data_IF_878952261697
#
_entry.id   IF_878952261697
#
_cell.length_a   1.000
_cell.length_b   1.000
_cell.length_c   1.000
_cell.angle_alpha   90.00
_cell.angle_beta   90.00
_cell.angle_gamma   90.00
#
_symmetry.space_group_name_H-M   'P 1'
#
loop_
_entity.id
_entity.type
_entity.pdbx_description
1 polymer ?
#
# COMPACT_ATOMS: atom_id res chain seq x y z
N UNK A 1 -23.14 -39.02 8.92
CA UNK A 1 -23.15 -38.58 7.45
C UNK A 1 -23.03 -36.29 8.17
N UNK A 2 -23.29 -35.85 8.96
CA UNK A 2 -22.73 -35.13 10.14
C UNK A 2 -21.54 -34.60 9.63
N UNK A 3 -19.99 -35.43 10.48
CA UNK A 3 -19.05 -35.47 10.47
C UNK A 3 -18.51 -35.58 8.92
N UNK A 4 -18.93 -36.48 8.08
CA UNK A 4 -18.35 -36.23 6.60
C UNK A 4 -18.73 -34.86 5.64
N UNK A 5 -19.54 -34.00 6.19
CA UNK A 5 -20.20 -33.08 5.46
C UNK A 5 -19.45 -32.08 5.74
N UNK A 6 -19.56 -31.53 7.41
CA UNK A 6 -17.98 -30.74 8.02
C UNK A 6 -16.80 -30.69 7.60
N UNK A 7 -16.59 -32.16 6.99
CA UNK A 7 -15.25 -32.17 6.59
C UNK A 7 -14.72 -32.21 4.96
N UNK A 8 -15.86 -32.27 4.18
CA UNK A 8 -16.07 -32.25 2.84
C UNK A 8 -16.51 -30.68 3.07
N UNK A 9 -17.03 -29.61 3.82
CA UNK A 9 -16.80 -27.80 3.69
C UNK A 9 -15.39 -27.77 4.22
N UNK A 10 -14.76 -27.80 5.33
CA UNK A 10 -13.53 -28.22 5.76
C UNK A 10 -12.36 -27.77 4.54
N UNK A 11 -12.66 -28.94 3.54
CA UNK A 11 -11.41 -29.09 2.61
C UNK A 11 -12.01 -28.69 1.19
N UNK A 12 -13.31 -28.03 1.24
CA UNK A 12 -13.28 -27.08 0.16
C UNK A 12 -12.45 -26.03 -0.16
N UNK A 13 -11.92 -26.78 -1.68
CA UNK A 13 -10.82 -25.34 -1.86
C UNK A 13 -11.19 -23.97 -2.23
N UNK A 14 -12.66 -23.53 -2.28
CA UNK A 14 -13.14 -22.37 -2.41
C UNK A 14 -12.63 -21.89 -0.87
N UNK A 15 -13.36 -22.04 -0.23
CA UNK A 15 -13.34 -22.29 1.00
C UNK A 15 -11.97 -21.80 2.02
N UNK A 16 -10.72 -22.67 1.32
CA UNK A 16 -9.87 -22.36 1.96
C UNK A 16 -9.00 -21.31 1.33
N UNK A 17 -9.26 -20.80 0.10
CA UNK A 17 -8.85 -19.34 -1.07
C UNK A 17 -9.48 -18.18 0.28
N UNK A 18 -10.59 -18.33 0.34
CA UNK A 18 -11.53 -17.39 1.05
C UNK A 18 -10.84 -17.35 2.37
N UNK A 19 -10.41 -18.44 3.26
CA UNK A 19 -10.07 -18.42 4.09
C UNK A 19 -8.79 -17.81 4.19
N UNK A 20 -8.21 -17.73 3.37
CA UNK A 20 -6.20 -17.26 3.01
C UNK A 20 -6.49 -15.75 3.01
N UNK A 21 -7.64 -15.35 2.01
CA UNK A 21 -7.35 -14.09 1.63
C UNK A 21 -8.19 -13.17 3.22
N UNK A 22 -9.34 -14.15 4.17
CA UNK A 22 -9.71 -13.47 4.98
C UNK A 22 -8.28 -13.18 6.55
N UNK A 23 -7.35 -14.43 6.43
CA UNK A 23 -6.50 -14.68 7.15
C UNK A 23 -5.47 -13.14 6.72
N UNK A 24 -4.89 -13.10 5.60
CA UNK A 24 -4.69 -11.66 5.70
C UNK A 24 -5.07 -10.55 5.90
N UNK A 25 -6.12 -10.56 5.09
CA UNK A 25 -7.31 -8.84 5.87
C UNK A 25 -7.35 -8.69 7.79
N UNK A 26 -6.93 -10.05 8.58
CA UNK A 26 -6.91 -10.31 9.65
C UNK A 26 -5.81 -9.35 9.93
N UNK A 27 -4.93 -9.52 9.52
CA UNK A 27 -3.46 -9.05 9.76
C UNK A 27 -3.35 -7.43 9.33
N UNK A 28 -3.48 -6.92 8.65
CA UNK A 28 -3.31 -5.70 7.89
C UNK A 28 -5.09 -5.13 6.31
N UNK A 29 -4.71 -4.55 6.25
CA UNK A 29 -5.62 -3.91 5.16
C UNK A 29 -4.56 -4.01 3.86
N UNK A 30 -5.31 -4.51 3.17
CA UNK A 30 -4.84 -4.88 1.51
C UNK A 30 -5.84 -4.05 0.43
N UNK A 31 -5.07 -3.80 -0.40
CA UNK A 31 -6.10 -3.55 -1.98
C UNK A 31 -6.35 -3.97 -2.49
N UNK A 32 -7.51 -3.85 -3.32
CA UNK A 32 -7.89 -5.08 -4.11
C UNK A 32 -7.38 -6.19 -4.65
N UNK A 33 -6.31 -5.38 -5.72
CA UNK A 33 -5.67 -6.00 -6.65
C UNK A 33 -4.72 -6.39 -5.76
N UNK A 34 -4.41 -5.84 -5.03
CA UNK A 34 -2.99 -6.78 -4.17
C UNK A 34 -2.92 -7.93 -3.83
N UNK A 35 -4.48 -7.82 -3.04
CA UNK A 35 -4.96 -8.95 -1.82
C UNK A 35 -5.50 -10.13 -3.03
N UNK A 36 -6.14 -10.17 -4.75
CA UNK A 36 -6.06 -10.76 -5.30
C UNK A 36 -4.69 -11.24 -5.52
N UNK A 37 -3.97 -10.56 -6.28
CA UNK A 37 -2.23 -11.38 -6.04
C UNK A 37 -1.75 -11.90 -5.11
N UNK A 38 -2.20 -11.67 -3.59
CA UNK A 38 -2.02 -12.38 -2.41
C UNK A 38 -2.13 -13.86 -2.88
N UNK A 39 -3.64 -14.37 -3.34
CA UNK A 39 -4.56 -15.20 -2.69
C UNK A 39 -4.17 -16.11 -3.83
N UNK A 40 -3.34 -15.83 -5.17
CA UNK A 40 -3.75 -16.35 -6.59
C UNK A 40 -2.73 -17.61 -6.76
N UNK A 41 -1.41 -17.20 -5.81
CA UNK A 41 -0.30 -18.34 -5.79
C UNK A 41 -1.36 -20.01 -4.92
N UNK A 42 -2.43 -19.49 -4.01
CA UNK A 42 -3.15 -20.79 -3.04
C UNK A 42 -4.34 -21.18 -3.84
N UNK A 43 -4.37 -21.05 -5.57
CA UNK A 43 -5.78 -21.02 -6.02
C UNK A 43 -5.03 -22.13 -6.79
N UNK A 44 -5.90 -23.73 -6.80
CA UNK A 44 -5.15 -24.97 -7.16
C UNK A 44 -6.23 -25.19 -8.17
N UNK A 45 -5.10 -26.37 -9.29
CA UNK A 45 -5.72 -26.79 -10.44
C UNK A 45 -6.99 -27.95 -9.73
N UNK A 46 -7.06 -28.10 -8.98
CA UNK A 46 -7.97 -29.08 -8.43
C UNK A 46 -9.65 -28.56 -9.02
N UNK A 47 -9.67 -27.00 -9.17
CA UNK A 47 -11.36 -26.95 -9.30
C UNK A 47 -11.38 -25.98 -10.50
N UNK A 48 -10.48 -25.69 -11.08
CA UNK A 48 -10.07 -24.77 -12.19
C UNK A 48 -10.09 -23.44 -11.67
N UNK A 49 -9.47 -23.44 -10.56
CA UNK A 49 -9.64 -22.14 -9.75
C UNK A 49 -8.34 -21.17 -10.28
N UNK A 50 -8.67 -19.96 -11.07
CA UNK A 50 -8.25 -19.31 -11.75
C UNK A 50 -8.37 -17.61 -11.30
N UNK A 51 -7.73 -16.66 -11.59
CA UNK A 51 -7.86 -15.29 -11.49
C UNK A 51 -8.75 -14.70 -11.21
N UNK A 52 -10.40 -15.50 -12.04
CA UNK A 52 -11.51 -14.98 -12.10
C UNK A 52 -12.22 -15.09 -10.35
N UNK A 53 -11.61 -15.99 -10.22
CA UNK A 53 -12.23 -17.31 -8.64
C UNK A 53 -12.19 -16.24 -7.91
N UNK A 54 -10.35 -16.06 -7.92
CA UNK A 54 -9.59 -15.01 -6.77
C UNK A 54 -10.38 -13.71 -6.93
N UNK A 55 -10.96 -12.73 -8.21
CA UNK A 55 -11.27 -11.64 -7.93
C UNK A 55 -13.06 -11.81 -7.85
N UNK A 56 -13.64 -12.77 -7.96
CA UNK A 56 -15.00 -13.04 -6.99
C UNK A 56 -14.66 -12.89 -5.51
N UNK A 57 -14.10 -13.91 -5.22
CA UNK A 57 -13.85 -14.10 -3.88
C UNK A 57 -13.74 -12.30 -2.96
N UNK A 58 -12.52 -11.70 -3.78
CA UNK A 58 -12.46 -10.49 -3.00
C UNK A 58 -13.22 -9.27 -3.42
N UNK A 59 -13.75 -9.61 -4.43
CA UNK A 59 -15.38 -8.66 -4.50
C UNK A 59 -16.71 -8.63 -3.64
N UNK A 60 -16.78 -10.35 -3.56
CA UNK A 60 -17.54 -10.58 -1.96
C UNK A 60 -16.87 -10.15 -0.80
N UNK A 61 -15.50 -9.80 -0.60
CA UNK A 61 -15.33 -9.81 0.17
C UNK A 61 -15.43 -8.12 1.17
N UNK A 62 -14.83 -7.27 -0.17
CA UNK A 62 -15.48 -5.84 -0.74
C UNK A 62 -16.95 -5.54 -0.28
N UNK A 63 -17.33 -6.01 -0.80
CA UNK A 63 -19.25 -6.02 -0.73
C UNK A 63 -19.66 -6.04 0.49
N UNK A 64 -18.68 -7.17 1.59
CA UNK A 64 -19.13 -7.29 3.10
C UNK A 64 -18.63 -6.11 3.83
N UNK A 65 -17.62 -5.10 3.40
CA UNK A 65 -16.63 -4.12 4.17
C UNK A 65 -15.75 -4.64 4.77
N UNK A 66 -14.79 -5.67 4.31
CA UNK A 66 -14.00 -6.82 4.66
C UNK A 66 -12.81 -6.22 3.95
N UNK A 67 -12.69 -5.71 2.69
CA UNK A 67 -11.85 -5.10 1.88
C UNK A 67 -12.37 -3.78 1.37
N UNK A 68 -11.28 -2.83 1.66
CA UNK A 68 -11.73 -1.43 1.00
C UNK A 68 -10.14 -0.65 0.71
N UNK A 69 -10.16 -0.11 -0.72
CA UNK A 69 -8.94 0.43 -1.41
C UNK A 69 -9.19 1.74 -0.68
N UNK A 70 -9.45 2.36 0.24
CA UNK A 70 -9.75 3.85 1.06
C UNK A 70 -9.35 3.45 2.13
N UNK A 71 -9.82 2.47 3.06
CA UNK A 71 -9.18 1.72 4.15
C UNK A 71 -7.73 1.76 4.10
N UNK A 72 -7.15 0.77 3.08
CA UNK A 72 -5.64 0.51 2.31
C UNK A 72 -5.03 1.50 2.49
N UNK A 73 -5.91 2.44 1.38
CA UNK A 73 -5.17 3.88 1.02
C UNK A 73 -4.22 4.72 2.63
N UNK A 74 -5.83 4.88 3.38
CA UNK A 74 -5.40 5.45 4.70
C UNK A 74 -4.34 5.00 5.58
N UNK A 75 -4.46 4.04 5.49
CA UNK A 75 -3.74 3.24 6.13
C UNK A 75 -1.68 2.94 5.74
N UNK A 76 -1.79 3.05 4.58
CA UNK A 76 -0.84 3.03 4.02
C UNK A 76 0.12 4.26 4.11
N UNK A 77 -0.69 4.94 3.64
CA UNK A 77 -0.52 6.74 3.29
C UNK A 77 0.50 7.26 5.13
N UNK A 78 -0.50 6.93 6.07
CA UNK A 78 -0.44 7.24 7.27
C UNK A 78 0.94 6.35 8.06
N UNK A 79 1.27 5.24 7.72
CA UNK A 79 2.59 4.53 7.91
C UNK A 79 3.81 5.35 6.78
N UNK A 80 3.50 5.32 5.80
CA UNK A 80 4.98 6.36 4.82
C UNK A 80 5.34 7.27 5.09
N UNK A 81 4.23 8.09 5.40
CA UNK A 81 4.28 9.50 5.36
C UNK A 81 5.58 10.55 6.14
N UNK A 82 5.27 9.24 7.31
CA UNK A 82 7.21 10.08 8.09
C UNK A 82 8.22 9.64 7.12
N UNK A 83 8.28 8.84 6.72
CA UNK A 83 9.63 8.27 5.64
C UNK A 83 10.13 8.70 4.32
N UNK A 84 8.87 9.06 3.68
CA UNK A 84 8.82 9.17 1.85
C UNK A 84 7.82 10.43 1.37
N UNK A 85 8.18 11.05 0.79
CA UNK A 85 7.37 12.08 0.02
C UNK A 85 6.40 11.55 -0.79
N UNK A 86 5.17 12.27 -1.28
CA UNK A 86 3.91 11.90 -1.96
C UNK A 86 4.05 11.60 -3.00
N UNK A 87 5.84 12.04 -3.79
CA UNK A 87 5.88 11.14 -5.34
C UNK A 87 6.20 9.65 -5.03
N UNK A 88 7.07 9.19 -4.28
CA UNK A 88 7.12 7.89 -3.98
C UNK A 88 5.72 7.25 -3.48
N UNK A 89 4.67 7.72 -2.52
CA UNK A 89 3.30 7.47 -2.16
C UNK A 89 2.99 7.03 -3.24
N UNK A 90 2.23 7.90 -4.33
CA UNK A 90 1.97 7.78 -5.25
C UNK A 90 2.25 6.78 -6.42
N UNK A 91 3.14 6.89 -6.76
CA UNK A 91 3.82 5.76 -7.06
C UNK A 91 3.48 4.41 -6.44
N UNK A 92 4.05 4.07 -5.26
CA UNK A 92 3.42 2.73 -4.96
C UNK A 92 2.18 2.56 -4.92
N UNK A 93 1.29 3.57 -4.49
CA UNK A 93 -0.33 3.28 -4.51
C UNK A 93 -0.47 2.90 -6.18
N UNK A 94 -0.22 3.49 -7.06
CA UNK A 94 -0.27 3.20 -9.13
C UNK A 94 0.28 1.92 -9.18
N UNK A 95 1.41 1.35 -8.39
CA UNK A 95 2.02 0.22 -8.68
C UNK A 95 0.77 -0.82 -8.13
N UNK A 96 0.10 -0.67 -7.20
CA UNK A 96 -1.14 -1.54 -6.54
C UNK A 96 -2.22 -1.48 -7.12
N UNK A 97 -2.08 -0.49 -8.11
CA UNK A 97 -3.43 -0.28 -8.85
C UNK A 97 -4.53 -0.02 -8.44
N UNK A 98 -4.40 0.94 -7.67
CA UNK A 98 -5.44 1.67 -6.59
C UNK A 98 -5.86 2.88 -7.70
N UNK A 99 -7.19 3.22 -7.88
CA UNK A 99 -7.95 4.28 -8.87
C UNK A 99 -7.31 5.42 -8.45
N UNK A 100 -6.79 6.02 -9.57
CA UNK A 100 -6.71 7.58 -9.99
C UNK A 100 -7.11 8.30 -8.94
N UNK A 101 -8.27 8.58 -9.02
CA UNK A 101 -9.10 9.08 -8.29
C UNK A 101 -9.28 9.33 -6.65
N UNK A 102 -8.90 7.90 -5.93
CA UNK A 102 -8.71 7.97 -4.21
C UNK A 102 -7.34 8.33 -4.44
N UNK A 103 -6.39 7.88 -5.34
CA UNK A 103 -5.02 8.18 -4.83
C UNK A 103 -4.85 9.92 -4.77
N UNK A 104 -5.75 10.57 -5.57
CA UNK A 104 -5.30 11.99 -6.02
C UNK A 104 -5.97 12.92 -4.59
N UNK A 105 -6.98 12.01 -4.13
CA UNK A 105 -7.71 12.59 -2.98
C UNK A 105 -6.44 12.85 -1.69
N UNK A 106 -5.93 11.25 -1.42
CA UNK A 106 -4.75 11.33 -0.49
C UNK A 106 -3.47 12.52 -0.91
N UNK A 107 -3.21 12.74 -1.71
CA UNK A 107 -2.15 13.68 -2.79
C UNK A 107 -2.32 14.59 -2.29
N UNK A 108 -3.56 15.28 -2.19
CA UNK A 108 -4.10 16.22 -2.20
C UNK A 108 -3.55 16.62 -0.32
N UNK A 109 -3.78 15.73 0.23
CA UNK A 109 -3.78 15.75 1.90
C UNK A 109 -2.18 15.84 2.21
N UNK A 110 -1.43 14.98 1.43
CA UNK A 110 -0.02 15.16 1.20
C UNK A 110 0.90 16.40 0.89
N UNK A 111 0.38 17.37 -0.14
CA UNK A 111 0.75 18.00 -0.58
C UNK A 111 0.56 19.09 0.93
N UNK A 112 -0.80 19.48 1.45
CA UNK A 112 -0.37 20.23 2.94
C UNK A 112 0.78 20.23 4.01
N UNK A 113 1.09 18.49 3.75
CA UNK A 113 1.76 18.24 4.87
C UNK A 113 3.30 17.92 4.81
N UNK A 114 3.16 17.80 3.14
CA UNK A 114 4.61 17.85 3.02
C UNK A 114 5.87 18.46 3.40
N UNK A 115 6.01 19.54 3.60
CA UNK A 115 6.83 20.51 4.24
C UNK A 115 7.39 19.78 5.65
N UNK A 116 6.54 20.37 6.23
CA UNK A 116 6.33 19.38 7.63
C UNK A 116 7.24 17.94 7.60
N UNK A 117 7.13 17.11 6.68
CA UNK A 117 7.23 15.59 6.97
C UNK A 117 8.48 15.51 6.49
N UNK A 118 8.64 16.33 5.36
CA UNK A 118 10.19 16.55 4.56
C UNK A 118 11.02 17.13 5.89
N UNK A 119 10.94 17.89 6.32
CA UNK A 119 11.64 18.68 7.26
C UNK A 119 12.18 17.80 8.49
N UNK A 120 11.02 17.11 9.23
CA UNK A 120 11.12 16.02 10.31
C UNK A 120 12.64 15.03 9.75
N UNK A 121 12.21 14.46 8.26
CA UNK A 121 13.23 13.31 7.25
C UNK A 121 14.44 13.59 7.49
N UNK A 122 14.72 15.11 6.96
CA UNK A 122 15.79 16.06 6.92
C UNK A 122 16.63 15.78 7.90
N UNK A 123 15.71 16.71 8.91
CA UNK A 123 16.14 16.60 10.85
C UNK A 123 17.23 14.97 11.45
N UNK A 124 16.32 14.09 10.56
CA UNK A 124 16.87 12.83 11.44
C UNK A 124 18.09 12.90 10.65
N UNK A 125 18.35 13.05 9.61
CA UNK A 125 19.36 12.55 9.12
C UNK A 125 20.42 13.70 9.33
N UNK A 126 19.99 14.86 8.92
CA UNK A 126 21.42 15.84 9.00
C UNK A 126 21.18 16.60 9.91
N UNK A 127 22.25 17.36 10.37
CA UNK A 127 22.31 18.06 11.92
C UNK A 127 22.64 19.66 11.31
N UNK A 128 22.82 19.56 10.39
CA UNK A 128 23.20 21.07 9.76
C UNK A 128 23.08 21.32 8.51
N UNK A 129 22.55 22.69 7.67
CA UNK A 129 22.55 23.03 6.14
C UNK A 129 23.89 22.44 5.39
N UNK A 130 24.10 22.31 4.44
CA UNK A 130 25.33 22.06 3.53
C UNK A 130 26.24 22.66 3.65
N UNK A 131 27.32 22.79 4.04
CA UNK A 131 28.76 23.20 4.06
C UNK A 131 29.29 23.68 2.24
N UNK A 132 29.03 23.23 1.35
CA UNK A 132 29.42 22.97 0.00
C UNK A 132 28.90 22.47 -1.17
N UNK A 133 28.88 22.45 -2.39
CA UNK A 133 27.80 22.23 -3.16
C UNK A 133 28.00 20.51 -3.43
N UNK A 134 29.26 19.92 -2.92
CA UNK A 134 28.67 18.45 -3.18
C UNK A 134 27.81 17.82 -2.05
N UNK A 135 27.90 18.63 -0.76
CA UNK A 135 27.00 18.54 0.56
C UNK A 135 25.77 18.55 0.09
N UNK A 136 25.31 19.40 -0.33
CA UNK A 136 24.30 20.11 -0.80
C UNK A 136 23.59 19.03 -2.25
N UNK A 137 24.63 18.77 -2.61
CA UNK A 137 23.94 17.19 -3.71
C UNK A 137 23.66 16.16 -2.99
N UNK A 138 24.32 15.67 -2.26
CA UNK A 138 24.04 14.36 -1.77
C UNK A 138 22.74 14.83 -0.61
N UNK A 139 22.68 15.65 0.05
CA UNK A 139 21.42 15.86 0.84
C UNK A 139 20.20 15.79 -0.32
N UNK A 140 19.97 16.95 -0.95
CA UNK A 140 19.18 16.71 -2.38
C UNK A 140 18.58 15.43 -2.67
N UNK A 141 19.73 14.74 -3.12
CA UNK A 141 19.76 13.36 -3.59
C UNK A 141 19.07 12.44 -2.93
N UNK A 142 19.45 12.51 -1.46
CA UNK A 142 18.65 11.80 -0.37
C UNK A 142 17.15 11.86 -0.07
N UNK A 143 17.18 13.20 -0.16
CA UNK A 143 15.83 13.49 0.04
C UNK A 143 14.67 13.17 -0.91
N UNK A 144 15.37 13.21 -2.71
CA UNK A 144 14.85 13.14 -3.97
C UNK A 144 14.34 11.47 -4.02
N UNK A 145 15.09 10.78 -3.77
CA UNK A 145 14.94 9.42 -3.64
C UNK A 145 14.23 8.97 -2.35
N UNK A 146 13.65 9.70 -1.74
CA UNK A 146 12.59 9.86 -0.10
C UNK A 146 10.84 10.03 -1.00
N UNK A 147 11.07 10.74 -2.22
CA UNK A 147 9.77 11.47 -3.35
C UNK A 147 9.59 12.67 -2.37
N UNK A 148 10.28 13.10 -2.34
CA UNK A 148 10.17 14.48 -1.72
C UNK A 148 10.07 15.35 -2.90
N UNK A 149 8.83 16.05 -3.28
CA UNK A 149 9.14 17.40 -4.27
C UNK A 149 10.31 18.22 -4.54
N UNK A 150 10.36 18.71 -5.75
CA UNK A 150 12.11 19.43 -5.26
C UNK A 150 11.31 20.94 -4.79
N UNK A 151 10.40 21.55 -5.25
CA UNK A 151 9.94 22.74 -4.71
C UNK A 151 10.16 22.62 -2.70
N UNK A 152 9.86 21.21 -2.44
CA UNK A 152 9.67 20.71 -1.07
C UNK A 152 11.32 21.02 -0.58
N UNK A 153 12.02 20.66 -1.35
CA UNK A 153 13.62 20.32 -1.06
C UNK A 153 14.24 21.75 -1.40
N UNK A 154 13.94 22.76 -1.86
CA UNK A 154 14.48 23.96 -1.79
C UNK A 154 14.15 24.29 -0.83
N UNK A 155 13.45 24.49 0.15
CA UNK A 155 12.39 25.25 0.92
C UNK A 155 13.29 24.72 2.31
N UNK A 156 13.95 23.51 2.34
CA UNK A 156 14.76 22.84 2.96
C UNK A 156 15.60 23.17 3.47
N UNK A 157 16.22 22.95 1.79
CA UNK A 157 18.14 22.91 2.15
C UNK A 157 18.30 23.81 0.92
N UNK A 158 18.89 25.40 1.37
CA UNK A 158 19.04 26.38 0.95
C UNK A 158 20.67 26.57 0.91
#
# INVERSE_FOLDING_TARGET
MKMQLMKMQADDPLKRLKNRALYYLAKREYGFVELVNKIKPFATDELDLNLDICYQIVEELKQKGLQSDYRFCESYVNSKKRKFGLQKISYELKQKEIDDFLIEEFIEVLREEEYESAKMVWEKKYSSLPSDLNEKNKQIKFMQNRGFSFDTIKKIIK
#
